data_IF_522251001423
#
_entry.id   IF_522251001423
#
_cell.length_a   1.000
_cell.length_b   1.000
_cell.length_c   1.000
_cell.angle_alpha   90.00
_cell.angle_beta   90.00
_cell.angle_gamma   90.00
#
_symmetry.space_group_name_H-M   'P 1'
#
loop_
_entity.id
_entity.type
_entity.pdbx_description
1 polymer ?
#
# COMPACT_ATOMS: atom_id res chain seq x y z
N UNK A 1 65.75 -20.31 4.58
CA UNK A 1 64.52 -19.49 4.69
C UNK A 1 63.99 -19.02 3.69
N UNK A 2 62.71 -19.15 2.83
CA UNK A 2 62.30 -18.45 1.56
C UNK A 2 61.83 -19.44 0.75
N UNK A 3 61.01 -20.58 0.79
CA UNK A 3 60.77 -21.04 -0.51
C UNK A 3 59.20 -20.38 -0.85
N UNK A 4 59.59 -19.76 -2.05
CA UNK A 4 58.54 -19.20 -2.51
C UNK A 4 58.13 -20.25 -3.94
N UNK A 5 56.71 -21.14 -3.70
CA UNK A 5 56.77 -21.65 -4.87
C UNK A 5 55.95 -21.08 -6.05
N UNK A 6 56.26 -20.83 -7.28
CA UNK A 6 55.62 -20.79 -8.23
C UNK A 6 54.14 -21.37 -9.37
N UNK A 7 53.24 -20.45 -9.27
CA UNK A 7 52.46 -20.75 -10.65
C UNK A 7 52.18 -21.86 -10.99
N UNK A 8 51.39 -21.86 -10.20
CA UNK A 8 49.51 -22.79 -11.32
C UNK A 8 49.25 -22.26 -12.64
N UNK A 9 49.49 -22.82 -13.20
CA UNK A 9 49.29 -23.32 -15.02
C UNK A 9 48.20 -24.32 -15.14
N UNK A 10 46.61 -24.31 -14.94
CA UNK A 10 45.87 -25.29 -15.23
C UNK A 10 45.50 -25.19 -16.74
N UNK A 11 46.13 -26.21 -16.90
CA UNK A 11 45.73 -27.03 -18.55
C UNK A 11 44.17 -27.06 -18.53
N UNK A 12 43.43 -26.09 -19.23
CA UNK A 12 42.21 -26.56 -20.02
C UNK A 12 42.56 -26.68 -21.18
N UNK A 13 41.82 -28.30 -21.02
CA UNK A 13 41.70 -29.39 -22.73
C UNK A 13 40.32 -30.79 -21.91
N UNK A 14 39.19 -30.01 -22.63
CA UNK A 14 38.74 -31.21 -23.55
C UNK A 14 36.87 -30.38 -23.89
N UNK A 15 36.80 -29.64 -24.77
CA UNK A 15 36.23 -30.53 -26.03
C UNK A 15 34.97 -30.62 -25.73
N UNK A 16 34.06 -29.84 -26.97
CA UNK A 16 32.95 -30.16 -27.45
C UNK A 16 31.98 -31.53 -27.78
N UNK A 17 31.55 -32.15 -27.16
CA UNK A 17 30.49 -33.45 -28.09
C UNK A 17 29.01 -32.80 -28.34
N UNK A 18 28.68 -32.98 -29.37
CA UNK A 18 27.26 -32.79 -30.07
C UNK A 18 26.26 -33.60 -29.52
N UNK A 19 25.01 -33.29 -29.20
CA UNK A 19 24.33 -33.36 -29.83
C UNK A 19 22.52 -32.68 -29.63
N UNK A 20 21.90 -32.59 -30.50
CA UNK A 20 20.28 -32.02 -30.87
C UNK A 20 19.02 -32.73 -30.13
N UNK A 21 18.27 -32.14 -29.25
CA UNK A 21 17.16 -32.65 -29.52
C UNK A 21 16.17 -31.85 -29.06
N UNK A 22 15.99 -31.77 -30.86
CA UNK A 22 14.36 -31.49 -31.10
C UNK A 22 12.91 -32.92 -30.89
N UNK A 23 12.34 -32.24 -29.82
CA UNK A 23 11.26 -32.96 -29.75
C UNK A 23 10.52 -32.00 -28.06
N UNK A 24 8.98 -31.52 -28.02
CA UNK A 24 7.74 -32.06 -29.08
C UNK A 24 6.81 -30.76 -29.06
N UNK A 25 6.03 -30.81 -29.80
CA UNK A 25 4.80 -29.75 -29.21
C UNK A 25 3.82 -30.42 -27.89
N UNK A 26 4.00 -29.94 -27.14
CA UNK A 26 2.77 -30.15 -25.61
C UNK A 26 1.54 -29.44 -26.12
N UNK A 27 0.63 -29.24 -26.86
CA UNK A 27 -0.48 -28.38 -26.41
C UNK A 27 -1.15 -29.10 -25.24
N UNK A 28 -2.08 -27.69 -24.62
CA UNK A 28 -3.28 -27.92 -23.64
C UNK A 28 -2.87 -27.97 -22.30
N UNK A 29 -2.63 -26.95 -21.94
CA UNK A 29 -3.56 -26.72 -20.48
C UNK A 29 -3.35 -25.36 -20.62
N UNK A 30 -4.43 -24.28 -20.82
CA UNK A 30 -5.06 -23.05 -20.23
C UNK A 30 -5.76 -23.42 -18.87
N UNK A 31 -4.89 -24.32 -17.93
CA UNK A 31 -6.30 -24.25 -16.88
C UNK A 31 -5.75 -22.53 -16.36
N UNK A 32 -6.22 -22.19 -15.85
CA UNK A 32 -6.08 -20.85 -14.98
C UNK A 32 -6.24 -21.23 -13.70
N UNK A 33 -5.10 -21.55 -12.97
CA UNK A 33 -5.29 -22.21 -11.37
C UNK A 33 -6.07 -21.56 -10.79
N UNK A 34 -7.24 -22.16 -10.54
CA UNK A 34 -8.25 -21.71 -9.29
C UNK A 34 -7.41 -20.83 -7.83
N UNK A 35 -5.90 -21.10 -8.13
CA UNK A 35 -5.08 -21.10 -6.95
C UNK A 35 -5.10 -19.25 -7.20
N UNK A 36 -5.70 -18.40 -8.43
CA UNK A 36 -5.92 -16.79 -8.52
C UNK A 36 -6.88 -16.43 -8.02
N UNK A 37 -7.95 -17.49 -7.12
CA UNK A 37 -8.78 -16.84 -6.57
C UNK A 37 -7.66 -16.76 -5.04
N UNK A 38 -7.14 -15.65 -5.14
CA UNK A 38 -6.32 -14.93 -4.05
C UNK A 38 -7.50 -14.01 -3.52
N UNK A 39 -7.78 -14.56 -2.27
CA UNK A 39 -8.67 -13.85 -1.35
C UNK A 39 -8.08 -12.15 -1.50
N UNK A 40 -8.88 -10.96 -2.31
CA UNK A 40 -8.74 -9.50 -2.50
C UNK A 40 -8.40 -9.51 -1.11
N UNK A 41 -6.77 -8.69 -1.08
CA UNK A 41 -6.34 -8.72 0.10
C UNK A 41 -7.29 -7.82 1.34
N UNK A 42 -7.68 -8.34 2.23
CA UNK A 42 -8.34 -7.76 3.67
C UNK A 42 -7.99 -6.19 3.15
N UNK A 43 -8.72 -5.65 2.82
CA UNK A 43 -8.16 -3.66 2.51
C UNK A 43 -8.71 -3.73 3.91
N UNK A 44 -7.66 -3.11 4.48
CA UNK A 44 -7.88 -2.41 5.68
C UNK A 44 -8.08 -1.15 5.85
N UNK A 45 -9.15 -0.79 6.12
CA UNK A 45 -9.70 0.49 6.09
C UNK A 45 -8.59 1.67 6.81
N UNK A 46 -8.11 2.91 6.05
CA UNK A 46 -7.46 3.59 6.52
C UNK A 46 -8.17 4.94 7.01
N UNK A 47 -7.95 5.80 7.48
CA UNK A 47 -8.01 7.25 8.01
C UNK A 47 -7.88 8.11 6.84
N UNK A 48 -9.03 8.85 6.04
CA UNK A 48 -9.47 9.24 4.78
C UNK A 48 -10.11 8.64 3.53
N UNK A 49 -10.52 7.08 4.14
CA UNK A 49 -11.38 6.37 3.24
C UNK A 49 -12.73 6.74 3.34
N UNK A 50 -13.50 6.34 2.82
CA UNK A 50 -15.38 6.71 2.16
C UNK A 50 -15.77 5.14 3.22
N UNK A 51 -16.38 5.43 3.98
CA UNK A 51 -17.59 4.16 3.81
C UNK A 51 -18.71 4.47 4.11
N UNK A 52 -19.41 3.79 3.07
CA UNK A 52 -21.03 3.68 3.07
C UNK A 52 -21.31 2.58 3.50
N UNK A 53 -22.39 2.74 4.46
CA UNK A 53 -23.25 2.31 5.70
C UNK A 53 -24.71 2.33 5.30
N UNK A 54 -25.15 0.76 4.81
CA UNK A 54 -26.33 0.56 4.90
C UNK A 54 -26.96 0.33 6.08
N UNK A 55 -28.22 0.30 7.02
CA UNK A 55 -28.99 -0.16 7.48
C UNK A 55 -30.41 -0.87 6.73
N UNK A 56 -30.40 -1.79 6.61
CA UNK A 56 -31.90 -2.28 6.13
C UNK A 56 -33.16 -1.62 6.83
N UNK A 57 -34.03 -1.06 6.22
CA UNK A 57 -34.97 -0.42 6.62
C UNK A 57 -34.77 0.72 7.36
N UNK A 58 -33.70 1.67 7.72
CA UNK A 58 -33.17 2.64 8.02
C UNK A 58 -32.50 3.72 7.56
N UNK A 59 -33.01 4.05 6.25
CA UNK A 59 -32.52 5.03 5.09
C UNK A 59 -31.90 6.87 5.86
N UNK A 60 -32.59 6.89 7.08
CA UNK A 60 -31.79 8.07 7.87
C UNK A 60 -30.85 7.03 8.77
N UNK A 61 -30.30 6.32 8.97
CA UNK A 61 -29.04 5.98 9.71
C UNK A 61 -28.05 5.79 8.51
N UNK A 62 -28.50 5.39 7.41
CA UNK A 62 -27.81 5.15 6.00
C UNK A 62 -27.24 6.06 5.49
N UNK A 63 -26.19 5.67 5.06
CA UNK A 63 -25.21 6.70 3.95
C UNK A 63 -23.53 6.92 3.84
N UNK A 64 -23.30 7.23 3.26
CA UNK A 64 -21.50 7.55 3.50
C UNK A 64 -21.00 8.43 4.71
N UNK A 65 -19.87 7.77 5.52
CA UNK A 65 -18.86 8.73 6.45
C UNK A 65 -17.54 8.42 5.88
N UNK A 66 -16.82 9.10 6.11
CA UNK A 66 -15.85 9.78 5.87
C UNK A 66 -14.99 8.84 7.25
N UNK A 67 -13.70 8.35 6.93
CA UNK A 67 -13.09 7.96 8.41
C UNK A 67 -12.23 9.01 8.71
N UNK A 68 -12.18 9.55 9.80
CA UNK A 68 -11.50 10.91 10.51
C UNK A 68 -9.75 10.65 10.58
N UNK A 69 -9.30 11.32 11.08
CA UNK A 69 -7.77 11.20 11.10
C UNK A 69 -7.47 10.20 12.44
N UNK A 70 -8.05 10.02 13.08
CA UNK A 70 -7.97 9.11 14.28
C UNK A 70 -8.41 7.97 13.82
N UNK A 71 -9.19 7.29 12.61
CA UNK A 71 -9.35 6.13 12.49
C UNK A 71 -11.00 5.88 12.86
N UNK A 72 -11.67 6.52 12.81
CA UNK A 72 -12.90 6.66 13.52
C UNK A 72 -14.41 6.88 12.52
N UNK A 73 -15.27 6.24 12.87
CA UNK A 73 -16.24 7.38 11.74
C UNK A 73 -17.56 7.71 12.96
N UNK A 74 -18.15 8.72 12.67
CA UNK A 74 -19.26 8.70 13.41
C UNK A 74 -20.62 8.79 13.43
N UNK A 75 -21.71 8.09 14.01
CA UNK A 75 -22.64 7.74 13.71
C UNK A 75 -23.49 7.93 14.61
N UNK A 76 -24.89 8.41 14.14
CA UNK A 76 -26.19 8.26 14.98
C UNK A 76 -26.25 7.11 16.50
N UNK A 77 -26.63 7.71 17.74
CA UNK A 77 -26.96 6.92 18.26
C UNK A 77 -25.34 6.20 18.94
N UNK A 78 -24.61 5.51 18.45
CA UNK A 78 -23.23 4.81 18.94
C UNK A 78 -21.99 5.11 18.98
N UNK A 79 -22.28 6.53 18.19
CA UNK A 79 -21.22 8.18 18.42
C UNK A 79 -20.13 7.66 17.54
N UNK A 80 -18.83 8.05 18.03
CA UNK A 80 -17.74 7.23 17.28
C UNK A 80 -17.40 6.07 17.40
N UNK A 81 -17.24 5.22 16.75
CA UNK A 81 -16.53 3.79 16.27
C UNK A 81 -14.95 4.07 15.28
N UNK A 82 -14.66 3.17 15.97
CA UNK A 82 -13.12 2.82 15.76
C UNK A 82 -13.30 1.79 14.43
N UNK A 83 -12.70 2.38 12.96
CA UNK A 83 -12.79 1.23 12.12
C UNK A 83 -11.54 1.29 11.35
N UNK A 84 -10.61 2.38 11.44
CA UNK A 84 -9.27 2.34 10.69
C UNK A 84 -8.37 0.69 11.80
N UNK A 85 -7.76 0.21 10.27
CA UNK A 85 -7.01 -1.34 11.12
C UNK A 85 -7.99 -2.71 10.73
N UNK A 86 -9.64 -2.35 10.66
CA UNK A 86 -9.99 -3.03 10.39
C UNK A 86 -10.43 -3.59 8.76
N UNK A 87 -11.66 -4.59 8.86
CA UNK A 87 -11.83 -4.78 7.12
C UNK A 87 -13.48 -4.42 7.54
N UNK A 88 -13.75 -4.68 6.13
CA UNK A 88 -15.29 -4.17 5.91
C UNK A 88 -16.36 -4.93 6.87
N UNK A 89 -16.31 -6.26 6.91
CA UNK A 89 -16.84 -7.60 7.80
C UNK A 89 -16.64 -7.22 9.28
N UNK A 90 -15.26 -6.90 9.78
CA UNK A 90 -15.36 -6.81 10.69
C UNK A 90 -15.51 -5.62 11.31
N UNK A 91 -15.96 -4.56 10.42
CA UNK A 91 -16.64 -3.23 10.99
C UNK A 91 -17.75 -3.26 10.27
N UNK A 92 -18.57 -3.89 10.01
CA UNK A 92 -20.31 -4.76 9.90
C UNK A 92 -20.41 -5.31 11.36
N UNK A 93 -19.29 -6.44 11.84
CA UNK A 93 -19.66 -6.87 13.17
C UNK A 93 -19.47 -5.82 14.05
N UNK A 94 -18.46 -5.05 14.68
CA UNK A 94 -18.44 -4.41 15.68
C UNK A 94 -19.78 -3.22 14.88
N UNK A 95 -20.25 -2.55 14.27
CA UNK A 95 -21.54 -2.08 14.16
C UNK A 95 -22.87 -2.60 14.32
N UNK A 96 -23.10 -3.91 14.24
CA UNK A 96 -24.03 -4.87 14.78
C UNK A 96 -24.10 -5.01 15.89
N UNK A 97 -22.88 -5.40 16.14
CA UNK A 97 -23.09 -5.29 17.94
C UNK A 97 -23.22 -3.89 18.60
N UNK A 98 -22.61 -3.18 18.64
CA UNK A 98 -22.95 -1.82 18.85
C UNK A 98 -24.47 -1.52 18.66
N UNK A 99 -25.24 -1.57 17.59
CA UNK A 99 -26.65 -1.28 17.30
C UNK A 99 -27.50 -2.31 18.06
N UNK A 100 -27.43 -3.31 18.61
CA UNK A 100 -28.04 -4.31 19.16
C UNK A 100 -28.85 -3.76 20.32
N UNK A 101 -28.61 -3.01 21.18
CA UNK A 101 -28.45 -1.79 21.98
C UNK A 101 -29.75 -1.35 22.12
N UNK A 102 -29.87 -0.68 20.08
CA UNK A 102 -30.92 0.02 20.20
C UNK A 102 -32.04 -0.80 19.07
N UNK A 103 -31.67 -1.36 18.50
CA UNK A 103 -32.71 -2.00 17.15
C UNK A 103 -32.30 -3.90 17.69
N UNK A 104 -33.41 -4.57 17.71
CA UNK A 104 -33.73 -6.23 17.37
C UNK A 104 -33.99 -6.30 16.12
N UNK A 105 -32.23 -7.31 15.92
CA UNK A 105 -31.22 -7.63 14.72
C UNK A 105 -30.96 -6.61 14.17
N UNK A 106 -29.89 -5.69 13.78
CA UNK A 106 -29.92 -4.81 12.90
C UNK A 106 -29.49 -5.39 11.27
N UNK A 107 -29.56 -5.32 10.68
CA UNK A 107 -28.93 -5.39 9.20
C UNK A 107 -28.24 -4.68 8.32
N UNK A 108 -26.37 -4.84 8.68
CA UNK A 108 -26.04 -3.99 8.43
C UNK A 108 -25.45 -4.00 7.19
N UNK A 109 -25.25 -3.41 6.12
CA UNK A 109 -23.92 -3.60 5.05
C UNK A 109 -23.03 -2.37 4.86
N UNK A 110 -21.77 -2.91 4.53
CA UNK A 110 -20.52 -1.83 4.78
C UNK A 110 -19.72 -2.11 3.54
N UNK A 111 -19.57 -1.00 2.78
CA UNK A 111 -19.10 -0.74 1.85
C UNK A 111 -18.07 -0.11 2.09
N UNK A 112 -16.73 -0.15 1.68
CA UNK A 112 -15.56 0.38 1.61
C UNK A 112 -15.23 0.95 0.20
N UNK A 113 -14.99 2.80 -0.07
CA UNK A 113 -14.61 3.39 -1.02
C UNK A 113 -12.90 3.78 -0.42
N UNK A 114 -12.80 3.88 -1.60
CA UNK A 114 -10.80 4.48 -1.27
C UNK A 114 -11.52 6.02 -1.07
N UNK A 115 -11.15 6.42 0.01
CA UNK A 115 -11.19 7.72 0.07
C UNK A 115 -10.39 9.00 -0.41
N UNK A 116 -10.20 9.87 -0.91
CA UNK A 116 -9.36 11.47 -0.99
C UNK A 116 -9.03 11.41 0.57
N UNK A 117 -7.81 10.72 0.23
CA UNK A 117 -6.84 11.22 1.63
C UNK A 117 -6.58 12.48 1.69
N UNK A 118 -6.70 13.09 2.82
CA UNK A 118 -5.91 14.59 3.32
C UNK A 118 -4.54 14.71 3.54
N UNK A 119 -3.87 13.73 3.70
CA UNK A 119 -2.54 13.20 3.49
C UNK A 119 -1.56 13.08 2.13
N UNK A 120 -2.52 14.11 1.49
CA UNK A 120 -1.75 13.80 -0.12
C UNK A 120 -0.10 13.93 -0.37
N UNK A 121 0.42 13.64 -0.46
CA UNK A 121 2.05 13.97 -1.00
C UNK A 121 2.50 14.41 -2.20
N UNK A 122 1.70 15.97 -2.11
CA UNK A 122 1.77 16.84 -3.17
C UNK A 122 2.98 17.11 -3.98
N UNK A 123 4.29 16.36 -3.58
CA UNK A 123 5.67 16.91 -3.87
C UNK A 123 5.78 15.49 -5.37
N UNK A 124 4.60 14.31 -4.89
CA UNK A 124 5.09 13.40 -5.61
C UNK A 124 3.72 12.24 -6.23
N UNK A 125 3.25 13.44 -7.15
CA UNK A 125 2.10 13.03 -8.11
C UNK A 125 2.52 12.27 -9.50
N UNK A 126 1.74 11.08 -9.79
CA UNK A 126 2.27 10.06 -10.85
C UNK A 126 1.07 10.76 -11.88
N UNK A 127 1.73 11.40 -12.78
CA UNK A 127 1.06 11.27 -13.99
C UNK A 127 1.02 10.28 -14.70
N UNK A 128 -0.07 9.30 -15.11
CA UNK A 128 0.22 8.16 -16.45
C UNK A 128 -0.64 8.42 -17.56
N UNK A 129 0.17 8.75 -18.40
CA UNK A 129 0.05 9.08 -19.87
C UNK A 129 0.15 7.59 -21.15
N UNK A 130 -0.86 6.86 -21.39
CA UNK A 130 -0.71 5.61 -22.15
C UNK A 130 0.37 4.78 -21.32
N UNK A 131 1.52 4.64 -21.48
CA UNK A 131 2.68 3.61 -21.65
C UNK A 131 3.86 4.66 -20.28
N UNK A 132 3.92 5.94 -20.27
CA UNK A 132 4.44 6.95 -19.92
C UNK A 132 3.98 7.37 -18.47
N UNK A 133 5.29 6.92 -17.73
CA UNK A 133 5.05 8.24 -15.77
C UNK A 133 5.82 8.99 -15.44
N UNK A 134 5.17 10.11 -15.54
CA UNK A 134 5.67 11.76 -15.15
C UNK A 134 5.62 11.71 -13.18
N UNK A 135 6.46 12.18 -12.71
CA UNK A 135 6.45 12.41 -11.18
C UNK A 135 6.54 14.01 -11.46
N UNK A 136 5.34 14.65 -10.90
CA UNK A 136 4.60 15.91 -10.78
C UNK A 136 5.05 16.41 -9.34
N UNK A 137 5.91 17.38 -9.03
CA UNK A 137 6.24 18.18 -7.40
C UNK A 137 4.57 19.77 -7.88
N UNK A 138 3.86 19.18 -6.99
CA UNK A 138 2.30 20.58 -7.29
C UNK A 138 3.04 21.23 -6.87
N UNK A 139 3.63 21.37 -5.81
CA UNK A 139 4.42 22.51 -5.44
C UNK A 139 5.27 23.57 -6.25
N UNK A 140 6.31 22.89 -7.35
CA UNK A 140 6.83 23.19 -8.30
C UNK A 140 5.95 23.73 -8.87
N UNK A 141 4.73 23.04 -10.03
CA UNK A 141 3.63 23.17 -10.87
C UNK A 141 2.78 24.36 -10.81
N UNK A 142 2.70 24.76 -9.29
CA UNK A 142 1.97 25.75 -9.28
C UNK A 142 2.57 27.24 -9.10
N UNK A 143 3.70 26.91 -8.81
CA UNK A 143 4.74 27.78 -8.79
C UNK A 143 5.76 28.25 -9.81
N UNK A 144 6.13 27.64 -10.45
CA UNK A 144 6.58 27.69 -11.46
C UNK A 144 6.39 28.11 -12.78
N UNK A 145 6.26 29.66 -13.11
CA UNK A 145 7.20 30.12 -14.31
C UNK A 145 7.29 29.20 -15.43
N UNK A 146 6.69 28.02 -15.89
CA UNK A 146 6.62 27.35 -17.69
C UNK A 146 5.18 26.57 -17.60
N UNK A 147 3.96 27.35 -17.56
CA UNK A 147 2.89 26.82 -17.89
C UNK A 147 2.41 25.44 -18.75
N UNK A 148 3.71 25.24 -20.28
CA UNK A 148 3.54 24.77 -20.74
C UNK A 148 3.93 23.21 -20.75
N UNK A 149 4.62 23.13 -19.59
CA UNK A 149 5.10 21.46 -19.16
C UNK A 149 4.36 21.00 -18.36
N UNK A 150 2.70 21.41 -18.38
CA UNK A 150 1.77 20.91 -17.00
C UNK A 150 0.44 21.12 -18.65
N UNK A 151 0.59 20.52 -19.52
CA UNK A 151 -0.74 20.28 -20.53
C UNK A 151 -1.06 18.70 -20.04
N UNK A 152 -2.07 18.79 -19.62
CA UNK A 152 -2.77 17.66 -19.34
C UNK A 152 -3.43 17.43 -20.77
N UNK A 153 -4.09 16.23 -20.93
CA UNK A 153 -4.32 15.55 -22.02
C UNK A 153 -5.13 14.63 -21.97
N UNK A 154 -6.41 14.13 -23.12
CA UNK A 154 -7.18 13.32 -23.16
C UNK A 154 -6.67 11.99 -22.61
N UNK A 155 -7.00 11.25 -21.77
CA UNK A 155 -6.51 9.80 -21.67
C UNK A 155 -5.22 9.79 -20.06
N UNK A 156 -5.06 11.16 -20.09
CA UNK A 156 -4.05 11.46 -18.60
C UNK A 156 -4.84 10.51 -17.65
N UNK A 157 -4.16 10.00 -16.83
CA UNK A 157 -4.39 9.22 -15.33
C UNK A 157 -3.71 10.02 -14.06
N UNK A 158 -4.40 10.94 -13.09
CA UNK A 158 -3.00 11.80 -12.12
C UNK A 158 -3.21 10.48 -11.37
N UNK A 159 -2.67 10.16 -10.05
CA UNK A 159 -2.35 9.45 -9.21
C UNK A 159 -1.85 10.61 -8.43
N UNK A 160 -2.60 10.41 -6.91
CA UNK A 160 -1.73 11.55 -5.97
C UNK A 160 -1.36 10.09 -4.57
N UNK A 161 -0.21 10.01 -4.43
CA UNK A 161 -0.19 9.13 -3.15
C UNK A 161 0.34 10.03 -2.22
N UNK A 162 -0.39 8.94 -1.17
CA UNK A 162 0.02 9.43 0.25
C UNK A 162 1.16 9.73 0.77
N UNK A 163 0.91 10.52 1.35
CA UNK A 163 2.52 11.27 2.51
C UNK A 163 2.96 10.31 3.89
N UNK A 164 3.43 9.31 3.59
CA UNK A 164 3.99 8.22 4.13
C UNK A 164 4.65 8.76 5.62
N UNK A 165 4.59 8.66 6.81
CA UNK A 165 5.01 9.58 7.53
C UNK A 165 6.32 8.87 7.73
N UNK A 166 6.43 7.43 7.74
CA UNK A 166 7.02 6.61 8.14
C UNK A 166 9.20 6.96 7.35
N UNK A 167 9.61 8.11 7.25
CA UNK A 167 10.98 8.61 7.09
C UNK A 167 10.90 9.75 7.32
N UNK A 168 11.02 10.53 8.42
CA UNK A 168 11.71 11.22 9.11
C UNK A 168 12.73 10.21 9.39
N UNK A 169 13.68 9.27 8.38
CA UNK A 169 14.49 8.38 8.82
C UNK A 169 15.68 8.35 9.49
N UNK A 170 16.30 10.04 9.72
CA UNK A 170 17.06 10.59 10.41
C UNK A 170 16.91 10.19 11.90
N UNK A 171 15.69 10.60 11.99
CA UNK A 171 15.43 10.95 14.04
C UNK A 171 15.62 9.54 14.76
N UNK A 172 15.23 8.15 13.78
CA UNK A 172 15.51 6.84 14.33
C UNK A 172 16.69 6.54 14.22
N UNK A 173 17.01 6.87 13.10
CA UNK A 173 18.19 6.20 13.24
C UNK A 173 20.11 6.72 14.49
N UNK A 174 19.47 8.05 14.42
CA UNK A 174 20.13 8.92 15.53
C UNK A 174 19.86 8.78 16.76
N UNK A 175 18.91 8.28 17.48
CA UNK A 175 18.74 7.73 18.73
C UNK A 175 18.87 6.32 18.78
N UNK A 176 19.08 5.31 17.66
CA UNK A 176 19.39 3.90 17.63
C UNK A 176 21.00 4.39 18.15
N UNK A 177 21.59 4.76 17.10
CA UNK A 177 23.12 5.20 17.29
C UNK A 177 23.56 5.85 18.74
N UNK A 178 23.08 6.61 19.31
CA UNK A 178 23.02 7.20 20.40
C UNK A 178 22.64 6.48 21.32
N UNK A 179 21.81 5.77 21.60
CA UNK A 179 21.59 4.39 22.50
C UNK A 179 22.96 2.92 22.36
N UNK A 180 23.28 2.78 21.26
CA UNK A 180 24.36 1.96 21.13
C UNK A 180 25.84 2.44 21.32
N UNK A 181 25.98 3.96 20.94
CA UNK A 181 27.21 4.66 21.80
C UNK A 181 26.98 4.72 23.23
N UNK A 182 25.91 5.07 23.87
CA UNK A 182 25.73 5.29 25.36
C UNK A 182 26.06 3.48 25.93
N UNK A 183 25.18 2.64 25.68
CA UNK A 183 25.89 1.23 25.59
C UNK A 183 26.67 0.76 25.86
N UNK A 184 27.81 1.24 24.38
CA UNK A 184 29.05 0.87 24.35
C UNK A 184 29.77 1.88 25.83
N UNK A 185 29.50 2.95 26.18
CA UNK A 185 30.40 3.87 26.72
C UNK A 185 30.11 3.30 28.54
N UNK A 186 29.10 2.65 28.81
CA UNK A 186 29.06 1.78 30.00
C UNK A 186 29.73 0.27 30.02
N UNK A 187 29.18 -0.55 28.94
CA UNK A 187 30.63 -1.93 29.22
C UNK A 187 31.82 -1.35 29.22
N UNK A 188 32.32 0.01 29.02
CA UNK A 188 33.66 -0.04 28.47
C UNK A 188 34.25 0.47 29.81
N UNK A 189 33.56 1.01 30.87
CA UNK A 189 34.07 1.28 32.47
C UNK A 189 33.64 0.45 34.05
#
# INVERSE_FOLDING_TARGET
MKGLKGIAVARWLTLAALLPGLGACGAGRLGVPLAQLEPQPLTTVRPGDVIEIEFWQQLELSGERIVDDDGRIHLPLVRSVQVAGLSAEEIRERLTERYRQYYSDPLIVVNVRLGISITANRTRIELNRGARRYEIDLDDALLATEPEKLRLQSGDWIYVPRRFWTLQRTATYASIAAISLAIASFLTR
#
